data_IF_725479221517
#
_entry.id   IF_725479221517
#
_cell.length_a   1.000
_cell.length_b   1.000
_cell.length_c   1.000
_cell.angle_alpha   90.00
_cell.angle_beta   90.00
_cell.angle_gamma   90.00
#
_symmetry.space_group_name_H-M   'P 1'
#
loop_
_entity.id
_entity.type
_entity.pdbx_description
1 polymer ?
#
# COMPACT_ATOMS: atom_id res chain seq x y z
N UNK A 1 11.15 -2.40 -3.82
CA UNK A 1 10.53 -3.94 -3.61
C UNK A 1 8.99 -3.92 -4.15
N UNK A 2 8.69 -5.17 -3.73
CA UNK A 2 7.50 -5.56 -4.36
C UNK A 2 6.46 -5.06 -3.56
N UNK A 3 5.39 -4.24 -3.89
CA UNK A 3 4.06 -3.64 -3.54
C UNK A 3 2.30 -3.77 -4.14
N UNK A 4 1.53 -3.47 -3.54
CA UNK A 4 -0.06 -3.66 -3.97
C UNK A 4 0.19 -2.38 -4.84
N UNK A 5 -0.23 -1.66 -5.92
CA UNK A 5 -0.23 -0.26 -6.49
C UNK A 5 -1.51 -0.30 -7.34
N UNK A 6 -2.29 1.01 -6.68
CA UNK A 6 -3.36 1.24 -6.99
C UNK A 6 -3.26 2.58 -8.66
N UNK A 7 -4.07 1.52 -9.60
CA UNK A 7 -4.08 2.35 -11.22
C UNK A 7 -5.30 2.82 -11.32
N UNK A 8 -6.19 2.72 -10.50
CA UNK A 8 -8.02 3.13 -10.78
C UNK A 8 -9.15 2.37 -10.07
N UNK A 9 -10.36 2.38 -10.11
CA UNK A 9 -11.09 1.86 -9.70
C UNK A 9 -11.33 0.05 -10.17
N UNK A 10 -10.82 -0.39 -9.52
CA UNK A 10 -11.08 -1.91 -9.59
C UNK A 10 -9.87 -2.42 -10.51
N UNK A 11 -8.66 -1.45 -9.93
CA UNK A 11 -7.28 -2.28 -10.88
C UNK A 11 -6.36 -1.82 -9.72
N UNK A 12 -5.93 -2.62 -9.39
CA UNK A 12 -4.70 -2.95 -7.90
C UNK A 12 -3.70 -3.96 -8.81
N UNK A 13 -2.58 -3.46 -9.11
CA UNK A 13 -1.19 -4.10 -9.57
C UNK A 13 -0.65 -4.81 -8.48
N UNK A 14 0.31 -5.54 -8.33
CA UNK A 14 1.56 -5.69 -7.96
C UNK A 14 2.99 -4.91 -8.74
N UNK A 15 3.52 -4.20 -8.21
CA UNK A 15 4.63 -3.65 -8.96
C UNK A 15 5.87 -3.36 -8.20
N UNK A 16 7.22 -3.13 -8.62
CA UNK A 16 8.45 -2.66 -8.05
C UNK A 16 8.18 -1.33 -7.84
N UNK A 17 8.33 -0.98 -6.40
CA UNK A 17 8.05 0.70 -5.88
C UNK A 17 9.68 0.90 -5.28
N UNK A 18 10.19 2.20 -5.09
CA UNK A 18 11.26 2.21 -4.63
C UNK A 18 11.70 2.06 -3.03
N UNK A 19 12.99 2.06 -2.64
CA UNK A 19 12.52 1.08 -1.05
C UNK A 19 12.43 2.39 -0.09
N UNK A 20 11.51 2.24 0.90
CA UNK A 20 12.05 3.08 1.55
C UNK A 20 12.96 3.82 2.69
N UNK A 21 13.18 4.84 2.97
CA UNK A 21 14.36 5.32 3.77
C UNK A 21 14.12 5.93 4.82
N UNK A 22 14.51 5.59 5.94
CA UNK A 22 14.88 6.84 7.04
C UNK A 22 14.99 7.60 6.97
N UNK A 23 13.69 8.63 7.42
CA UNK A 23 13.69 10.67 7.36
C UNK A 23 14.18 11.17 8.52
N UNK A 24 13.65 10.91 9.39
CA UNK A 24 13.28 11.48 10.72
C UNK A 24 14.01 10.05 11.84
N UNK A 25 14.91 10.43 12.85
CA UNK A 25 15.89 9.87 14.31
C UNK A 25 14.45 8.65 14.22
N UNK A 26 13.01 9.20 14.61
CA UNK A 26 12.10 7.98 15.14
C UNK A 26 11.49 7.41 13.65
N UNK A 27 11.81 7.45 12.73
CA UNK A 27 11.26 5.96 11.75
C UNK A 27 12.31 4.94 12.00
N UNK A 28 11.51 4.30 11.71
CA UNK A 28 11.82 2.20 11.50
C UNK A 28 11.38 2.23 10.43
N UNK A 29 12.63 0.83 9.24
CA UNK A 29 12.18 0.22 8.23
C UNK A 29 11.95 -0.79 8.94
N UNK A 30 10.88 -1.70 8.73
CA UNK A 30 10.45 -2.80 9.10
C UNK A 30 10.60 -3.58 7.51
N UNK A 31 11.10 -4.73 7.81
CA UNK A 31 10.64 -6.18 6.70
C UNK A 31 9.32 -6.84 6.89
N UNK A 32 8.44 -6.63 6.20
CA UNK A 32 7.09 -6.69 6.19
C UNK A 32 7.34 -8.66 6.01
N UNK A 33 6.98 -9.84 6.42
CA UNK A 33 7.06 -11.00 6.45
C UNK A 33 5.90 -11.66 5.80
N UNK A 34 4.53 -10.77 6.62
CA UNK A 34 2.93 -11.22 6.23
C UNK A 34 2.19 -9.88 5.77
N UNK A 35 1.21 -9.87 5.23
CA UNK A 35 0.20 -8.97 4.51
C UNK A 35 -1.03 -9.24 4.60
N UNK A 36 -2.03 -8.31 5.08
CA UNK A 36 -3.47 -9.16 5.04
C UNK A 36 -4.58 -8.07 4.62
N UNK A 37 -5.74 -8.49 3.67
CA UNK A 37 -6.84 -7.87 3.86
C UNK A 37 -7.40 -7.47 4.66
N UNK A 38 -8.01 -6.20 4.45
CA UNK A 38 -8.93 -5.51 5.60
C UNK A 38 -9.98 -5.41 5.04
N UNK A 39 -10.89 -5.29 5.49
CA UNK A 39 -12.52 -5.00 5.69
C UNK A 39 -12.76 -3.86 5.04
N UNK A 40 -11.57 -2.88 5.19
CA UNK A 40 -11.50 -1.73 4.60
C UNK A 40 -10.96 -1.22 3.35
N UNK A 41 -10.35 -2.64 2.82
CA UNK A 41 -9.55 -2.34 1.39
C UNK A 41 -10.63 -2.20 0.47
N UNK A 42 -12.17 -2.66 0.37
CA UNK A 42 -12.63 -2.58 -0.61
C UNK A 42 -13.58 -1.37 -1.05
N UNK A 43 -13.54 -0.49 0.16
CA UNK A 43 -13.36 1.09 0.50
C UNK A 43 -12.62 1.43 -1.03
N UNK A 44 -11.28 1.56 -0.38
CA UNK A 44 -10.52 1.63 -1.63
C UNK A 44 -10.69 1.53 -2.68
N UNK A 45 -10.93 0.36 -3.20
CA UNK A 45 -11.11 -0.14 -4.72
C UNK A 45 -12.18 0.11 -5.15
N UNK A 46 -13.55 0.54 -4.27
CA UNK A 46 -14.39 0.38 -5.33
C UNK A 46 -14.82 2.05 -5.00
N UNK A 47 -15.34 2.72 -3.73
CA UNK A 47 -15.92 3.21 -3.21
C UNK A 47 -15.23 4.84 -2.98
N UNK A 48 -14.43 4.60 -2.13
CA UNK A 48 -13.16 6.29 -2.01
C UNK A 48 -12.43 6.39 -3.30
N UNK A 49 -12.42 6.26 -4.65
CA UNK A 49 -11.94 6.25 -5.86
C UNK A 49 -11.48 7.54 -5.43
N UNK A 50 -12.03 8.73 -5.27
CA UNK A 50 -12.23 9.91 -5.66
C UNK A 50 -11.08 10.67 -4.72
N UNK A 51 -10.56 9.89 -3.67
CA UNK A 51 -9.40 10.01 -2.55
C UNK A 51 -7.85 9.22 -3.12
N UNK A 52 -7.99 8.63 -3.81
CA UNK A 52 -6.82 8.03 -4.84
C UNK A 52 -6.89 8.53 -5.52
N UNK A 53 -5.42 8.69 -5.72
CA UNK A 53 -4.24 8.89 -7.08
C UNK A 53 -3.48 7.88 -7.87
N UNK A 54 -3.43 7.70 -9.04
CA UNK A 54 -2.86 6.59 -9.66
C UNK A 54 -1.44 6.22 -8.97
N UNK A 55 -0.72 5.13 -9.02
CA UNK A 55 0.14 4.97 -7.94
C UNK A 55 0.56 4.65 -6.65
N UNK A 56 -0.48 5.34 -5.87
CA UNK A 56 -0.80 5.13 -4.40
C UNK A 56 -0.49 3.55 -3.59
N UNK A 57 0.49 3.62 -3.03
CA UNK A 57 0.63 2.48 -2.40
C UNK A 57 -0.34 1.74 -1.04
N UNK A 58 -0.68 0.81 -1.58
CA UNK A 58 -1.96 0.17 -0.92
C UNK A 58 -1.30 -0.88 0.61
N UNK A 59 -2.09 -1.41 1.41
CA UNK A 59 -2.22 -2.39 2.83
C UNK A 59 -1.75 -1.51 3.87
N UNK A 60 -2.25 -1.42 4.87
CA UNK A 60 -2.59 -0.95 6.49
C UNK A 60 -2.27 -2.23 7.63
N UNK A 61 -2.27 -3.69 6.99
CA UNK A 61 -2.14 -4.63 8.12
C UNK A 61 -0.68 -5.74 7.58
N UNK A 62 -0.09 -5.21 8.24
CA UNK A 62 1.48 -5.92 8.23
C UNK A 62 1.71 -6.53 9.01
N UNK A 63 2.51 -7.55 9.74
CA UNK A 63 3.45 -7.79 10.44
C UNK A 63 4.71 -8.23 10.29
N UNK A 64 5.81 -8.12 11.27
CA UNK A 64 7.20 -7.87 10.66
C UNK A 64 7.64 -9.29 10.87
#
# INVERSE_FOLDING_TARGET
MKTAVWHGKGDVRVEEAADPAVTEPTDAVTRVTSGGLCDSDPHLYEVLTPTMTPGDLLGHRVEP
#
